data_IF_222757480243
#
_entry.id   IF_222757480243
#
_cell.length_a   1.000
_cell.length_b   1.000
_cell.length_c   1.000
_cell.angle_alpha   90.00
_cell.angle_beta   90.00
_cell.angle_gamma   90.00
#
_symmetry.space_group_name_H-M   'P 1'
#
loop_
_entity.id
_entity.type
_entity.pdbx_description
1 polymer ?
#
# COMPACT_ATOMS: atom_id res chain seq x y z
N UNK A 1 10.79 5.55 -14.18
CA UNK A 1 9.84 4.19 -14.07
C UNK A 1 8.94 4.94 -12.49
N UNK A 2 7.76 4.95 -12.31
CA UNK A 2 7.60 5.15 -10.81
C UNK A 2 7.73 4.15 -9.68
N UNK A 3 8.93 4.45 -8.48
CA UNK A 3 9.23 3.79 -7.72
C UNK A 3 8.38 3.58 -6.93
N UNK A 4 7.34 2.76 -6.02
CA UNK A 4 6.31 2.15 -5.84
C UNK A 4 7.11 2.79 -3.91
N UNK A 5 6.76 4.00 -3.03
CA UNK A 5 7.15 4.72 -2.01
C UNK A 5 5.97 4.08 -0.85
N UNK A 6 6.18 4.70 0.22
CA UNK A 6 5.58 4.76 1.44
C UNK A 6 4.04 5.62 1.37
N UNK A 7 4.46 6.55 0.44
CA UNK A 7 3.17 7.16 0.82
C UNK A 7 2.04 6.89 -0.44
N UNK A 8 2.97 6.57 -1.41
CA UNK A 8 1.68 5.75 -2.94
C UNK A 8 1.19 4.10 -2.51
N UNK A 9 1.78 3.70 -1.45
CA UNK A 9 1.31 2.64 -0.54
C UNK A 9 0.41 2.60 -0.08
N UNK A 10 0.55 3.26 1.14
CA UNK A 10 -0.50 3.98 1.77
C UNK A 10 -1.96 4.51 1.33
N UNK A 11 -1.78 5.83 0.28
CA UNK A 11 -2.50 5.79 -0.64
C UNK A 11 -3.51 5.18 -1.35
N UNK A 12 -2.78 3.84 -1.87
CA UNK A 12 -3.81 2.80 -2.74
C UNK A 12 -3.86 1.57 -1.67
N UNK A 13 -3.34 1.80 -1.02
CA UNK A 13 -4.34 0.39 0.19
C UNK A 13 -5.95 0.53 0.51
N UNK A 14 -6.36 1.77 0.74
CA UNK A 14 -7.50 1.50 0.89
C UNK A 14 -8.42 1.49 -0.26
N UNK A 15 -8.01 1.30 -1.59
CA UNK A 15 -8.55 0.79 -2.43
C UNK A 15 -8.49 -0.70 -3.23
N UNK A 16 -7.59 -1.56 -1.74
CA UNK A 16 -7.63 -2.97 -1.99
C UNK A 16 -9.47 -3.17 -1.47
N UNK A 17 -9.97 -2.60 -1.02
CA UNK A 17 -11.04 -3.04 -0.10
C UNK A 17 -12.55 -1.91 -0.56
N UNK A 18 -12.12 -1.52 -1.55
CA UNK A 18 -13.81 -0.11 -1.69
C UNK A 18 -13.65 -0.70 -3.34
N UNK A 19 -14.96 -1.06 -3.40
CA UNK A 19 -15.35 -1.52 -4.77
C UNK A 19 -15.72 -0.25 -5.81
N UNK A 20 -15.67 1.07 -5.36
CA UNK A 20 -15.52 2.26 -6.08
C UNK A 20 -14.23 2.63 -6.14
N UNK A 21 -13.67 2.40 -6.03
CA UNK A 21 -12.04 3.11 -5.73
C UNK A 21 -11.22 3.38 -7.59
N UNK A 22 -12.19 2.59 -8.23
CA UNK A 22 -11.70 2.66 -9.50
C UNK A 22 -12.77 4.06 -10.27
N UNK A 23 -13.46 4.57 -9.09
CA UNK A 23 -14.26 6.13 -9.47
C UNK A 23 -14.44 6.75 -8.73
N UNK A 24 -13.46 6.45 -7.22
CA UNK A 24 -13.83 7.74 -6.51
C UNK A 24 -11.87 8.34 -5.86
N UNK A 25 -10.99 7.41 -6.72
CA UNK A 25 -9.66 8.17 -6.66
C UNK A 25 -9.24 9.22 -7.58
N UNK A 26 -8.98 10.44 -7.19
CA UNK A 26 -9.28 11.62 -7.83
C UNK A 26 -7.80 11.75 -8.43
N UNK A 27 -8.25 11.65 -9.62
CA UNK A 27 -6.68 11.58 -10.73
C UNK A 27 -6.54 13.08 -11.32
N UNK A 28 -5.36 13.75 -10.37
CA UNK A 28 -5.60 15.08 -10.77
C UNK A 28 -4.88 15.09 -12.98
N UNK A 29 -4.55 13.79 -13.27
CA UNK A 29 -4.18 13.99 -15.03
C UNK A 29 -5.30 12.58 -15.78
N UNK A 30 -6.10 12.65 -14.87
CA UNK A 30 -7.21 12.13 -15.97
C UNK A 30 -7.80 13.53 -16.72
N UNK A 31 -8.57 13.20 -17.75
CA UNK A 31 -9.46 14.18 -18.74
C UNK A 31 -10.75 13.99 -18.17
N UNK A 32 -10.99 15.47 -17.98
CA UNK A 32 -12.44 15.18 -18.16
C UNK A 32 -13.81 14.57 -18.76
N UNK A 33 -14.74 14.00 -17.77
CA UNK A 33 -15.70 12.78 -18.21
C UNK A 33 -16.37 13.12 -20.07
N UNK A 34 -16.22 14.07 -19.92
CA UNK A 34 -16.56 14.45 -21.60
C UNK A 34 -15.85 14.54 -22.66
N UNK A 35 -14.38 14.54 -22.12
CA UNK A 35 -13.59 14.44 -23.23
C UNK A 35 -12.48 13.56 -23.75
N UNK A 36 -12.67 13.19 -24.92
CA UNK A 36 -11.86 12.11 -25.39
C UNK A 36 -10.30 12.06 -25.01
N UNK A 37 -10.23 10.80 -24.59
CA UNK A 37 -8.61 10.08 -23.87
C UNK A 37 -7.51 11.04 -24.45
N UNK A 38 -6.64 11.97 -23.53
CA UNK A 38 -5.86 12.82 -24.46
C UNK A 38 -4.73 12.50 -25.48
N UNK A 39 -4.48 10.94 -25.15
CA UNK A 39 -3.64 10.13 -25.48
C UNK A 39 -3.57 8.30 -25.99
N UNK A 40 -3.49 8.06 -26.91
CA UNK A 40 -3.38 6.46 -27.28
C UNK A 40 -1.76 5.90 -26.53
N UNK A 41 -1.23 6.72 -26.54
CA UNK A 41 0.31 6.26 -25.95
C UNK A 41 -0.04 5.79 -24.66
N UNK A 42 -0.27 4.65 -24.82
CA UNK A 42 -0.32 3.78 -22.67
C UNK A 42 1.26 4.03 -21.89
N UNK A 43 2.27 4.92 -22.35
CA UNK A 43 3.12 5.72 -21.46
C UNK A 43 2.72 7.23 -21.54
N UNK A 44 1.96 7.63 -21.79
CA UNK A 44 1.31 8.83 -20.82
C UNK A 44 0.04 9.00 -20.50
N UNK A 45 -0.92 7.60 -20.65
CA UNK A 45 -1.66 7.26 -20.00
C UNK A 45 -2.08 7.26 -18.92
N UNK A 46 -2.73 7.23 -18.38
CA UNK A 46 -3.28 7.64 -16.34
C UNK A 46 -2.83 6.08 -15.99
N UNK A 47 -1.91 6.19 -15.11
CA UNK A 47 -1.16 4.71 -14.27
C UNK A 47 -1.80 3.92 -13.34
N UNK A 48 -3.09 4.81 -12.67
CA UNK A 48 -4.02 4.94 -11.94
C UNK A 48 -4.77 3.49 -11.96
N UNK A 49 -4.66 2.89 -13.27
CA UNK A 49 -5.50 1.84 -13.37
C UNK A 49 -4.48 0.49 -12.91
N UNK A 50 -3.02 0.90 -13.55
CA UNK A 50 -2.10 -0.12 -13.13
C UNK A 50 -1.60 -0.31 -11.85
N UNK A 51 -1.53 0.93 -10.94
CA UNK A 51 -1.28 0.90 -9.58
C UNK A 51 -2.54 0.45 -8.80
N UNK A 52 -3.38 0.18 -9.17
CA UNK A 52 -4.76 -0.24 -8.67
C UNK A 52 -4.61 -2.07 -9.11
N UNK A 53 -4.52 -1.97 -9.68
CA UNK A 53 -4.40 -3.74 -10.03
C UNK A 53 -2.75 -4.26 -9.49
N UNK A 54 -1.81 -3.59 -9.45
CA UNK A 54 -0.38 -3.93 -9.07
C UNK A 54 -1.36 -4.18 -7.11
N UNK A 55 -1.61 -2.99 -6.15
CA UNK A 55 -2.01 -3.09 -5.12
C UNK A 55 -2.59 -3.96 -5.01
N UNK A 56 -3.72 -4.78 -5.60
CA UNK A 56 -4.66 -5.99 -5.31
C UNK A 56 -3.50 -6.74 -5.39
N UNK A 57 -2.79 -7.31 -6.45
CA UNK A 57 -2.13 -7.95 -6.50
C UNK A 57 -0.55 -8.58 -5.30
N UNK A 58 -0.63 -7.35 -5.03
CA UNK A 58 0.72 -7.59 -4.14
C UNK A 58 -0.13 -7.30 -2.37
N UNK A 59 -1.09 -7.10 -2.85
CA UNK A 59 -2.39 -7.89 -0.97
C UNK A 59 -2.69 -9.60 -1.69
N UNK A 60 -3.03 -9.81 -2.02
CA UNK A 60 -3.01 -11.23 -2.42
C UNK A 60 -1.62 -12.03 -2.43
N UNK A 61 -0.54 -11.72 -3.16
CA UNK A 61 0.82 -12.15 -2.88
C UNK A 61 2.02 -12.37 -2.70
N UNK A 62 2.02 -10.80 -1.87
CA UNK A 62 2.99 -10.37 -1.11
C UNK A 62 2.95 -11.53 0.23
N UNK A 63 4.75 -11.77 1.06
CA UNK A 63 4.14 -12.36 2.24
C UNK A 63 4.58 -11.46 3.34
N UNK A 64 3.15 -11.30 3.45
CA UNK A 64 2.66 -10.77 5.26
C UNK A 64 2.51 -11.77 5.86
N UNK A 65 3.01 -11.22 7.08
CA UNK A 65 2.99 -12.19 8.58
C UNK A 65 1.43 -11.95 9.06
N UNK A 66 0.87 -12.67 9.60
CA UNK A 66 -0.76 -12.65 10.27
C UNK A 66 -0.49 -11.40 10.47
N UNK A 67 -0.28 -10.82 11.26
CA UNK A 67 -0.13 -9.95 12.13
C UNK A 67 -0.03 -8.60 11.36
N UNK A 68 1.07 -8.47 10.64
CA UNK A 68 1.05 -7.60 9.48
C UNK A 68 0.12 -7.33 8.95
N UNK A 69 -0.33 -8.54 8.33
CA UNK A 69 -1.54 -8.44 7.15
C UNK A 69 -2.95 -7.59 8.25
N UNK A 70 -3.25 -8.30 9.26
CA UNK A 70 -3.99 -7.58 10.27
C UNK A 70 -3.82 -6.09 10.52
N UNK A 71 -2.84 -5.85 11.13
CA UNK A 71 -2.77 -4.26 11.32
C UNK A 71 -2.94 -3.62 10.30
N UNK A 72 -2.51 -3.69 8.67
CA UNK A 72 -3.01 -3.12 7.79
C UNK A 72 -4.55 -2.94 7.19
N UNK A 73 -5.35 -4.18 7.64
CA UNK A 73 -6.88 -4.16 7.00
C UNK A 73 -7.47 -3.39 8.14
N UNK A 74 -7.18 -3.54 9.36
CA UNK A 74 -7.84 -2.88 10.55
C UNK A 74 -7.37 -1.43 10.49
N UNK A 75 -5.88 -1.15 10.03
CA UNK A 75 -5.42 0.51 9.73
C UNK A 75 -6.13 1.04 8.73
N UNK A 76 -6.34 0.50 7.22
CA UNK A 76 -6.53 1.21 6.42
C UNK A 76 -7.55 0.60 5.57
N UNK A 77 -8.30 -0.17 6.18
CA UNK A 77 -9.68 -0.67 5.58
C UNK A 77 -10.66 -0.14 6.31
N UNK A 78 -10.47 0.05 8.15
CA UNK A 78 -11.65 0.27 8.84
C UNK A 78 -11.15 1.77 9.62
N UNK A 79 -10.23 2.79 8.81
CA UNK A 79 -9.77 3.27 9.63
C UNK A 79 -9.14 3.40 11.44
N UNK A 80 -8.99 2.58 11.70
CA UNK A 80 -8.42 2.09 13.42
C UNK A 80 -8.01 2.70 13.65
N UNK A 81 -7.65 3.38 14.66
CA UNK A 81 -6.12 4.22 15.35
C UNK A 81 -5.61 3.02 16.00
N UNK A 82 -3.98 3.37 16.34
CA UNK A 82 -3.12 2.46 16.67
C UNK A 82 -3.61 1.67 18.04
N UNK A 83 -4.20 2.13 18.71
CA UNK A 83 -4.10 2.21 20.24
C UNK A 83 -5.75 0.99 20.39
N UNK A 84 -6.72 1.42 19.86
CA UNK A 84 -7.57 0.14 18.98
C UNK A 84 -7.59 -0.69 18.61
N UNK A 85 -6.66 -0.64 17.64
CA UNK A 85 -5.77 -2.18 17.21
C UNK A 85 -4.98 -3.01 18.16
N UNK A 86 -4.13 -2.18 18.94
CA UNK A 86 -3.46 -2.72 20.24
C UNK A 86 -4.35 -3.28 21.57
N UNK A 87 -5.38 -2.15 21.93
CA UNK A 87 -6.45 -2.86 22.82
C UNK A 87 -6.89 -4.56 22.22
N UNK A 88 -7.36 -4.49 21.00
CA UNK A 88 -7.81 -5.68 20.87
C UNK A 88 -7.02 -6.86 20.35
N UNK A 89 -5.81 -6.58 19.82
CA UNK A 89 -5.16 -7.56 19.99
C UNK A 89 -3.97 -7.75 20.95
N UNK A 90 -3.98 -7.21 22.35
CA UNK A 90 -3.40 -7.31 23.12
C UNK A 90 -2.22 -7.22 23.12
N UNK A 91 -2.02 -6.23 22.74
CA UNK A 91 -0.18 -5.70 22.28
C UNK A 91 -0.20 -4.23 22.90
N UNK A 92 1.13 -3.60 22.44
CA UNK A 92 1.13 -1.97 22.91
C UNK A 92 1.30 -1.50 21.55
N UNK A 93 0.75 -0.33 21.57
CA UNK A 93 0.56 0.63 20.49
C UNK A 93 1.65 0.98 19.19
N UNK A 94 2.75 0.62 19.88
CA UNK A 94 4.31 0.51 19.48
C UNK A 94 4.34 -0.76 18.38
N UNK A 95 4.01 -1.93 18.80
CA UNK A 95 4.04 -2.96 18.25
C UNK A 95 2.67 -3.11 16.95
N UNK A 96 2.12 -2.06 17.29
CA UNK A 96 0.83 -2.14 16.13
C UNK A 96 1.78 -1.35 14.88
N UNK A 97 2.46 -0.20 15.16
CA UNK A 97 2.86 0.34 14.40
C UNK A 97 4.17 -0.19 14.00
N UNK A 98 5.03 -0.79 14.42
CA UNK A 98 6.29 -1.48 14.05
C UNK A 98 5.56 -2.86 12.40
N UNK A 99 4.03 -3.34 13.23
CA UNK A 99 3.47 -4.09 12.50
C UNK A 99 3.00 -3.42 10.64
N UNK A 100 2.47 -2.22 11.37
CA UNK A 100 1.94 -1.26 9.96
C UNK A 100 3.13 -0.97 9.37
N UNK A 101 4.34 -0.16 9.82
CA UNK A 101 5.07 -0.07 9.04
C UNK A 101 6.22 -0.95 8.06
N UNK A 102 6.40 -2.27 8.58
CA UNK A 102 6.71 -3.33 8.21
C UNK A 102 6.01 -3.56 7.13
N UNK A 103 4.72 -3.90 7.56
CA UNK A 103 3.62 -4.41 6.66
C UNK A 103 3.78 -3.42 4.89
N UNK A 104 3.84 -2.12 4.80
CA UNK A 104 3.89 -1.19 4.36
C UNK A 104 5.42 -1.35 3.32
N UNK A 105 6.29 -1.23 4.05
CA UNK A 105 7.58 -1.78 3.92
C UNK A 105 7.78 -2.94 2.71
N UNK A 106 7.32 -4.13 3.26
CA UNK A 106 7.07 -5.13 2.66
C UNK A 106 6.53 -5.22 1.17
N UNK A 107 5.21 -4.58 1.23
CA UNK A 107 4.27 -4.11 -0.17
C UNK A 107 4.99 -3.31 -0.89
N UNK A 108 5.85 -2.26 -0.36
CA UNK A 108 6.44 -1.25 -1.46
C UNK A 108 7.69 -2.30 -1.91
N UNK A 109 8.50 -2.87 -1.15
CA UNK A 109 9.40 -3.56 -1.78
C UNK A 109 9.56 -4.85 -2.80
N UNK A 110 8.08 -4.78 -2.84
CA UNK A 110 7.50 -6.41 -3.15
C UNK A 110 7.21 -5.93 -4.65
N UNK A 111 6.45 -4.83 -4.88
CA UNK A 111 6.08 -4.30 -5.91
C UNK A 111 7.22 -3.58 -6.66
N UNK A 112 8.10 -3.04 -6.21
CA UNK A 112 9.95 -2.65 -7.12
C UNK A 112 10.58 -3.72 -7.58
N UNK A 113 10.04 -5.09 -6.83
CA UNK A 113 10.73 -6.18 -7.35
C UNK A 113 12.06 -6.56 -6.57
N UNK A 114 12.01 -5.84 -5.67
CA UNK A 114 13.15 -5.58 -3.90
C UNK A 114 13.22 -6.56 -3.12
N UNK A 115 13.94 -7.38 -2.36
CA UNK A 115 13.95 -7.64 -0.90
C UNK A 115 13.67 -6.87 -0.29
N UNK A 116 12.80 -6.71 0.68
CA UNK A 116 12.52 -5.76 1.84
C UNK A 116 13.51 -5.96 3.21
N UNK A 117 14.12 -5.01 3.31
CA UNK A 117 15.36 -5.24 4.77
C UNK A 117 14.43 -4.30 5.85
N UNK A 118 14.55 -5.05 6.98
CA UNK A 118 14.18 -4.15 8.12
C UNK A 118 15.25 -3.53 8.30
N UNK A 119 15.37 -2.25 9.11
CA UNK A 119 16.03 -1.29 9.28
C UNK A 119 17.25 -2.00 10.41
N UNK A 120 16.87 -3.02 11.02
CA UNK A 120 17.82 -3.75 12.48
C UNK A 120 18.55 -4.84 11.71
N UNK A 121 18.42 -5.50 10.00
CA UNK A 121 19.08 -6.76 9.46
C UNK A 121 20.32 -5.71 8.88
N UNK A 122 20.63 -4.58 8.66
CA UNK A 122 21.68 -4.14 8.53
C UNK A 122 22.83 -3.51 9.96
N UNK A 123 22.37 -3.89 11.14
CA UNK A 123 22.71 -4.03 11.95
C UNK A 123 23.76 -5.04 12.07
N UNK A 124 23.21 -6.23 11.99
CA UNK A 124 23.77 -7.48 12.34
C UNK A 124 25.01 -7.91 11.20
N UNK A 125 24.94 -7.30 9.82
CA UNK A 125 25.78 -7.81 8.97
C UNK A 125 26.87 -6.74 9.15
N UNK A 126 27.07 -5.62 9.80
CA UNK A 126 27.96 -4.79 10.21
C UNK A 126 28.57 -5.03 11.34
N UNK A 127 28.50 -6.19 12.10
CA UNK A 127 29.23 -6.65 13.27
C UNK A 127 29.74 -7.91 13.62
#
# INVERSE_FOLDING_TARGET
MSTYDRRVIEHLLPAVWSPEAAYGIRNPAAPDADMPKGTVDKRAADSLFAHLADIRRAWAACPLELGERRALFLRFALDWPDALIAARDGVTDRAVRYRVERGVGKLAAWLNGRTYIDGYDELEAAA
#
